data_IF_137447596769
#
_entry.id   IF_137447596769
#
_cell.length_a   1.000
_cell.length_b   1.000
_cell.length_c   1.000
_cell.angle_alpha   90.00
_cell.angle_beta   90.00
_cell.angle_gamma   90.00
#
_symmetry.space_group_name_H-M   'P 1'
#
loop_
_entity.id
_entity.type
_entity.pdbx_description
1 polymer ?
#
# COMPACT_ATOMS: atom_id res chain seq x y z
N UNK A 1 16.25 -21.47 -20.98
CA UNK A 1 14.86 -20.88 -20.32
C UNK A 1 14.97 -19.41 -20.50
N UNK A 2 14.37 -18.69 -20.79
CA UNK A 2 14.13 -17.17 -21.31
C UNK A 2 13.23 -16.71 -19.75
N UNK A 3 13.95 -16.47 -19.29
CA UNK A 3 13.25 -15.56 -17.95
C UNK A 3 12.20 -14.56 -18.49
N UNK A 4 11.17 -14.73 -18.36
CA UNK A 4 10.03 -12.92 -19.05
C UNK A 4 10.51 -12.13 -18.17
N UNK A 5 11.53 -11.54 -18.16
CA UNK A 5 11.87 -10.13 -17.47
C UNK A 5 10.03 -9.40 -18.15
N UNK A 6 9.23 -9.22 -17.16
CA UNK A 6 8.04 -8.44 -17.10
C UNK A 6 8.65 -7.11 -16.53
N UNK A 7 9.15 -6.12 -16.91
CA UNK A 7 9.08 -4.88 -16.07
C UNK A 7 8.28 -4.28 -15.13
N UNK A 8 8.68 -4.64 -14.14
CA UNK A 8 8.72 -3.75 -12.72
C UNK A 8 7.11 -3.01 -13.05
N UNK A 9 6.38 -2.56 -12.56
CA UNK A 9 5.29 -1.52 -13.08
C UNK A 9 6.15 -0.51 -12.80
N UNK A 10 6.52 0.57 -13.81
CA UNK A 10 7.81 1.50 -13.87
C UNK A 10 6.69 3.16 -12.79
N UNK A 11 5.36 3.48 -13.26
CA UNK A 11 4.62 3.92 -12.84
C UNK A 11 3.50 3.84 -11.46
N UNK A 12 3.65 4.60 -10.46
CA UNK A 12 2.81 4.94 -9.58
C UNK A 12 0.75 5.27 -9.87
N UNK A 13 0.99 5.26 -11.32
CA UNK A 13 -0.47 5.04 -11.88
C UNK A 13 -1.17 3.84 -11.62
N UNK A 14 -2.49 4.54 -10.91
CA UNK A 14 -3.27 3.91 -10.12
C UNK A 14 -3.04 3.48 -8.69
N UNK A 15 -1.57 3.97 -8.12
CA UNK A 15 -1.35 3.46 -6.68
C UNK A 15 -1.77 5.53 -5.98
N UNK A 16 -2.32 5.09 -4.62
CA UNK A 16 -2.42 6.80 -4.19
C UNK A 16 -2.43 6.21 -2.63
N UNK A 17 -1.99 6.86 -1.55
CA UNK A 17 -1.20 6.68 -0.35
C UNK A 17 -3.09 6.75 0.38
N UNK A 18 -2.77 6.02 1.37
CA UNK A 18 -3.93 5.98 2.61
C UNK A 18 -3.93 6.31 3.51
N UNK A 19 -4.54 7.60 3.54
CA UNK A 19 -4.02 8.21 4.78
C UNK A 19 -5.33 7.61 5.81
N UNK A 20 -4.81 7.17 6.90
CA UNK A 20 -6.08 6.91 7.58
C UNK A 20 -6.17 7.85 8.57
N UNK A 21 -7.21 8.90 9.17
CA UNK A 21 -7.80 9.41 10.38
C UNK A 21 -7.61 8.95 11.55
N UNK A 22 -7.33 9.27 12.81
CA UNK A 22 -6.83 8.12 13.90
C UNK A 22 -8.35 7.56 14.43
N UNK A 23 -9.83 8.28 14.61
CA UNK A 23 -10.77 7.61 15.29
C UNK A 23 -11.21 6.86 14.05
N UNK A 24 -10.51 6.93 12.48
CA UNK A 24 -11.27 5.76 11.45
C UNK A 24 -9.99 4.33 11.68
N UNK A 25 -8.82 4.59 12.44
CA UNK A 25 -8.16 3.68 12.71
C UNK A 25 -8.55 2.84 13.68
N UNK A 26 -8.74 3.72 14.61
CA UNK A 26 -9.70 3.17 16.37
C UNK A 26 -11.15 2.20 15.54
N UNK A 27 -11.35 2.19 14.72
CA UNK A 27 -13.03 1.64 14.15
C UNK A 27 -12.46 0.58 13.73
N UNK A 28 -11.01 0.50 12.88
CA UNK A 28 -11.30 -0.45 12.37
C UNK A 28 -10.10 -1.39 13.04
N UNK A 29 -9.34 -1.13 13.89
CA UNK A 29 -8.63 -1.86 15.33
C UNK A 29 -9.50 -3.00 15.66
N UNK A 30 -10.79 -2.51 15.62
CA UNK A 30 -11.94 -3.03 16.77
C UNK A 30 -12.83 -4.24 15.30
N UNK A 31 -12.88 -3.93 14.53
CA UNK A 31 -13.99 -4.55 13.51
C UNK A 31 -13.14 -5.11 12.80
N UNK A 32 -12.14 -4.64 11.96
CA UNK A 32 -11.12 -5.59 11.01
C UNK A 32 -9.87 -5.25 11.18
N UNK A 33 -8.89 -5.69 12.11
CA UNK A 33 -7.75 -5.38 12.26
C UNK A 33 -6.62 -5.27 11.07
N UNK A 34 -7.12 -6.05 10.47
CA UNK A 34 -6.23 -7.24 8.93
C UNK A 34 -6.19 -6.06 7.81
N UNK A 35 -7.62 -4.83 7.78
CA UNK A 35 -7.17 -4.06 6.80
C UNK A 35 -6.21 -3.15 7.54
N UNK A 36 -6.36 -2.69 8.74
CA UNK A 36 -4.71 -1.51 9.20
C UNK A 36 -3.75 -2.38 8.45
N UNK A 37 -3.14 -3.44 8.69
CA UNK A 37 -1.90 -3.95 8.41
C UNK A 37 -1.91 -4.28 6.78
N UNK A 38 -2.82 -4.24 6.36
CA UNK A 38 -2.83 -4.32 4.75
C UNK A 38 -2.23 -2.80 3.86
N UNK A 39 -3.48 -1.98 4.97
CA UNK A 39 -3.29 -0.53 4.39
C UNK A 39 -1.81 0.15 4.31
N UNK A 40 -1.05 -0.28 5.76
CA UNK A 40 0.55 -0.13 6.34
C UNK A 40 1.02 -0.55 5.14
N UNK A 41 1.16 -2.25 4.87
CA UNK A 41 2.03 -2.80 3.89
C UNK A 41 1.40 -2.17 2.92
N UNK A 42 0.42 -1.75 1.94
CA UNK A 42 -0.03 -0.77 0.77
C UNK A 42 0.97 0.63 0.84
N UNK A 43 0.81 1.12 1.99
CA UNK A 43 1.81 2.18 1.87
C UNK A 43 2.97 2.16 2.05
N UNK A 44 3.75 1.42 2.36
CA UNK A 44 5.26 0.93 2.91
C UNK A 44 5.37 0.34 0.75
N UNK A 45 4.80 -0.09 0.19
CA UNK A 45 5.16 -0.85 -0.68
C UNK A 45 5.49 0.19 -2.11
N UNK A 46 4.32 1.41 -2.03
CA UNK A 46 4.47 2.40 -2.61
C UNK A 46 5.36 3.34 -2.28
N UNK A 47 6.14 3.46 -0.96
CA UNK A 47 7.48 4.47 -0.85
C UNK A 47 8.35 3.32 -0.89
N UNK A 48 8.61 2.23 -1.16
CA UNK A 48 9.60 1.56 -1.48
C UNK A 48 9.77 1.55 -3.07
N UNK A 49 8.52 1.58 -3.50
CA UNK A 49 8.67 1.95 -5.15
C UNK A 49 8.72 3.53 -5.61
N UNK A 50 8.97 4.46 -4.59
CA UNK A 50 9.10 5.78 -4.78
C UNK A 50 7.97 6.63 -4.74
N UNK A 51 6.71 5.92 -4.76
CA UNK A 51 5.31 6.97 -5.10
C UNK A 51 5.07 8.19 -5.08
N UNK A 52 5.51 7.78 -3.43
CA UNK A 52 5.59 9.35 -2.47
C UNK A 52 6.49 9.28 -1.26
N UNK A 53 6.76 10.53 -1.09
CA UNK A 53 7.65 10.90 0.34
C UNK A 53 7.33 10.66 1.56
#
# INVERSE_FOLDING_TARGET
MKIDSTPMPTECTGWQKIDLKQRTTLVLLREDPRLVVDIDAHNLKGRNLGCWQ
#
